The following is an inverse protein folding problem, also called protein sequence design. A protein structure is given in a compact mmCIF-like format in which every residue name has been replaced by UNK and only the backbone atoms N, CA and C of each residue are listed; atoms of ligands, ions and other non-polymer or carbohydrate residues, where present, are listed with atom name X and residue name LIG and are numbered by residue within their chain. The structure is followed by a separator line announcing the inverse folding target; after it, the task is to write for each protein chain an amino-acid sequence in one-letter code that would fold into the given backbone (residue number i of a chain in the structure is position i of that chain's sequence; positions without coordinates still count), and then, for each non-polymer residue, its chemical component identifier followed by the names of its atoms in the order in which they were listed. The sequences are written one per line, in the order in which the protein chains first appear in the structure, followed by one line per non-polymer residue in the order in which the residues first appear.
data_IF_350737296631
#
_entry.id   IF_350737296631
#
_cell.length_a   1.000
_cell.length_b   1.000
_cell.length_c   1.000
_cell.angle_alpha   90.00
_cell.angle_beta   90.00
_cell.angle_gamma   90.00
#
_symmetry.space_group_name_H-M   'P 1'
#
loop_
_entity.id
_entity.type
_entity.pdbx_description
1 polymer ?
#
# COMPACT_ATOMS: atom_id res chain seq x y z
N UNK A 1 18.13 11.51 9.07
CA UNK A 1 19.18 11.11 8.35
C UNK A 1 19.36 10.17 7.27
N UNK A 2 19.26 11.27 5.97
CA UNK A 2 19.75 10.68 4.65
C UNK A 2 20.59 9.70 4.14
N UNK A 3 20.17 8.33 3.88
CA UNK A 3 20.71 6.90 3.38
C UNK A 3 21.02 7.27 2.24
N UNK A 4 22.35 7.30 1.41
CA UNK A 4 22.48 7.18 0.10
C UNK A 4 22.43 5.86 -0.11
N UNK A 5 21.47 5.30 -0.84
CA UNK A 5 21.36 4.10 -1.53
C UNK A 5 22.38 3.22 -2.28
N UNK A 6 23.00 4.42 -2.81
CA UNK A 6 24.13 4.04 -4.09
C UNK A 6 25.53 3.78 -3.31
N UNK A 7 25.36 3.90 -2.03
CA UNK A 7 27.18 3.45 -1.11
C UNK A 7 26.80 2.72 -0.32
N UNK A 8 27.96 1.54 0.24
CA UNK A 8 28.17 0.96 1.24
C UNK A 8 27.53 -0.77 1.07
N UNK A 9 26.88 -1.92 1.56
CA UNK A 9 26.24 -2.82 1.72
C UNK A 9 24.91 -2.55 1.32
N UNK A 10 24.40 -3.95 0.03
CA UNK A 10 23.41 -3.28 0.29
C UNK A 10 22.18 -4.29 0.87
N UNK A 11 22.81 -5.02 1.77
CA UNK A 11 21.79 -5.85 2.79
C UNK A 11 22.14 -4.84 4.47
N UNK A 12 23.33 -3.98 5.02
CA UNK A 12 22.24 -3.46 5.58
C UNK A 12 21.79 -1.95 5.09
N UNK A 13 22.05 -1.65 4.02
CA UNK A 13 21.04 -0.41 4.06
C UNK A 13 19.69 -0.96 3.40
N UNK A 14 19.39 -1.81 3.10
CA UNK A 14 17.88 -2.68 2.78
C UNK A 14 17.17 -2.36 3.95
N UNK A 15 18.38 -3.70 4.87
CA UNK A 15 17.67 -3.86 6.24
C UNK A 15 17.33 -2.42 7.26
N UNK A 16 18.54 -1.31 7.67
CA UNK A 16 18.43 -0.46 7.63
C UNK A 16 17.13 0.83 7.48
N UNK A 17 16.81 0.41 5.82
CA UNK A 17 15.84 1.13 5.45
C UNK A 17 14.03 0.50 5.77
N UNK A 18 14.35 -0.74 5.57
CA UNK A 18 12.98 -1.46 5.66
C UNK A 18 12.62 -1.02 6.77
N UNK A 19 13.45 -1.77 8.35
CA UNK A 19 13.17 -1.75 9.92
C UNK A 19 12.00 -0.69 10.16
N UNK A 20 12.78 0.60 9.84
CA UNK A 20 11.80 1.93 10.50
C UNK A 20 9.97 1.63 9.22
N UNK A 21 10.54 1.28 7.78
CA UNK A 21 8.85 1.35 7.24
C UNK A 21 7.70 0.28 7.68
N UNK A 22 8.96 -1.27 8.15
CA UNK A 22 7.97 -2.52 8.76
C UNK A 22 7.42 -1.63 9.87
N UNK A 23 7.91 -1.24 11.14
CA UNK A 23 7.22 -0.52 12.11
C UNK A 23 6.54 0.44 11.54
N UNK A 24 6.42 0.92 10.67
CA UNK A 24 5.12 2.33 9.81
C UNK A 24 4.18 1.57 9.60
N UNK A 25 4.23 0.26 9.02
CA UNK A 25 3.37 -0.46 8.59
C UNK A 25 2.68 -1.76 9.58
N UNK A 26 3.23 -2.17 10.23
CA UNK A 26 2.78 -2.65 11.61
C UNK A 26 1.91 -1.92 12.62
N UNK A 27 2.30 -0.46 12.61
CA UNK A 27 1.39 0.72 13.50
C UNK A 27 0.39 1.34 12.67
N UNK A 28 0.64 0.95 11.58
CA UNK A 28 -0.70 1.14 10.36
C UNK A 28 -1.68 -0.07 10.67
N UNK A 29 -1.35 -0.89 10.87
CA UNK A 29 -2.06 -2.21 10.92
C UNK A 29 -2.98 -2.03 12.41
N UNK A 30 -1.91 -1.55 13.59
CA UNK A 30 -2.23 -1.60 14.71
C UNK A 30 -3.58 -0.01 14.57
N UNK A 31 -3.45 1.03 14.40
CA UNK A 31 -4.69 1.86 14.49
C UNK A 31 -5.81 1.23 13.83
N UNK A 32 -5.44 0.71 12.16
CA UNK A 32 -6.72 0.28 11.74
C UNK A 32 -7.70 -0.58 12.69
N UNK A 33 -6.99 -1.69 13.19
CA UNK A 33 -7.52 -2.26 14.18
C UNK A 33 -8.10 -1.92 15.60
N UNK A 34 -7.57 -0.77 15.92
CA UNK A 34 -8.38 -0.20 17.09
C UNK A 34 -9.37 0.91 16.40
N UNK A 35 -9.10 1.34 15.65
CA UNK A 35 -10.19 2.23 14.98
C UNK A 35 -11.53 1.41 14.68
N UNK A 36 -11.65 0.17 14.02
CA UNK A 36 -12.82 -0.35 13.81
C UNK A 36 -13.06 -1.21 14.99
N UNK A 37 -12.15 -1.02 16.62
CA UNK A 37 -12.97 -1.29 17.62
C UNK A 37 -14.02 -0.57 18.32
N UNK A 38 -12.99 0.80 17.84
CA UNK A 38 -13.72 1.80 18.89
C UNK A 38 -15.26 1.76 17.91
N UNK A 39 -14.99 2.27 17.02
CA UNK A 39 -16.31 2.18 16.52
C UNK A 39 -17.50 1.05 16.55
N UNK A 40 -16.93 -0.38 16.37
CA UNK A 40 -18.10 -1.08 16.64
C UNK A 40 -18.51 -1.18 18.31
N UNK A 41 -17.08 -0.62 19.04
CA UNK A 41 -17.97 -0.80 20.46
C UNK A 41 -18.46 0.49 20.88
N UNK A 42 -18.15 1.56 20.72
CA UNK A 42 -19.06 2.55 20.65
C UNK A 42 -20.40 3.35 20.15
N UNK A 43 -20.13 2.94 18.71
CA UNK A 43 -21.51 3.26 18.05
C UNK A 43 -22.60 1.79 17.80
N UNK A 44 -22.01 0.82 17.61
CA UNK A 44 -22.75 -0.40 17.97
C UNK A 44 -22.53 -0.80 16.57
N UNK A 45 -23.13 -2.08 16.12
CA UNK A 45 -23.04 -3.02 14.84
C UNK A 45 -23.53 -2.37 13.83
N UNK A 46 -24.75 -1.63 13.67
CA UNK A 46 -24.70 -0.57 12.36
C UNK A 46 -24.21 0.03 11.88
N UNK A 47 -22.85 1.12 12.64
CA UNK A 47 -22.31 1.75 12.43
C UNK A 47 -20.76 1.32 12.08
N UNK A 48 -20.65 -0.35 12.79
CA UNK A 48 -19.41 -1.02 11.97
C UNK A 48 -19.75 -1.28 10.34
N UNK A 49 -20.85 -1.75 10.51
CA UNK A 49 -21.37 -2.47 9.14
C UNK A 49 -21.66 -1.14 7.86
N UNK A 50 -21.66 -0.10 8.39
CA UNK A 50 -21.51 1.22 7.44
C UNK A 50 -20.32 1.62 7.34
N UNK A 51 -19.35 1.94 8.21
CA UNK A 51 -17.61 1.95 7.82
C UNK A 51 -17.29 0.15 7.33
N UNK A 52 -17.61 -0.41 7.38
CA UNK A 52 -17.23 -1.89 6.72
C UNK A 52 -17.19 -1.86 5.22
N UNK A 53 -18.65 -1.47 4.91
CA UNK A 53 -18.95 -1.50 3.59
C UNK A 53 -18.68 -0.26 2.77
N UNK A 54 -17.76 0.79 3.30
CA UNK A 54 -17.26 1.32 2.29
C UNK A 54 -15.13 1.34 2.00
N UNK A 55 -15.34 0.37 3.06
CA UNK A 55 -13.59 -0.16 3.00
C UNK A 55 -13.01 -0.15 1.93
N UNK A 56 -13.96 -1.35 1.07
CA UNK A 56 -13.26 -1.72 -0.37
C UNK A 56 -13.16 -0.19 -1.43
N UNK A 57 -14.33 0.82 -1.16
CA UNK A 57 -14.32 1.79 -1.89
C UNK A 57 -13.10 2.89 -1.25
N UNK A 58 -13.12 2.70 -0.15
CA UNK A 58 -11.60 3.49 0.80
C UNK A 58 -10.83 2.92 -0.21
N UNK A 59 -10.57 1.84 -0.07
CA UNK A 59 -9.16 0.90 -0.79
C UNK A 59 -9.01 0.90 -2.10
N UNK A 60 -9.94 1.02 -3.25
CA UNK A 60 -9.94 1.39 -4.45
C UNK A 60 -9.04 2.96 -4.69
N UNK A 61 -10.12 3.94 -4.23
CA UNK A 61 -9.53 5.75 -4.27
C UNK A 61 -8.42 5.85 -3.18
N UNK A 62 -8.18 5.30 -2.14
CA UNK A 62 -6.98 6.04 -1.34
C UNK A 62 -5.74 5.28 -1.65
N UNK A 63 -6.05 3.51 -2.10
CA UNK A 63 -5.25 2.90 -3.06
C UNK A 63 -4.30 3.63 -4.30
N UNK A 64 -5.56 4.08 -4.98
CA UNK A 64 -4.81 4.87 -5.98
C UNK A 64 -4.03 6.49 -6.21
N UNK A 65 -4.97 7.04 -4.76
CA UNK A 65 -4.03 8.08 -4.65
C UNK A 65 -2.36 7.63 -3.57
N UNK A 66 -2.16 6.64 -3.00
CA UNK A 66 -1.24 5.74 -2.38
C UNK A 66 -0.36 5.83 -3.99
N UNK A 67 -0.74 4.90 -5.08
CA UNK A 67 -0.35 4.94 -5.79
C UNK A 67 0.35 5.36 -6.62
N UNK A 68 -0.25 6.80 -6.94
CA UNK A 68 0.29 8.22 -7.73
C UNK A 68 0.96 8.80 -7.07
N UNK A 69 0.88 8.89 -5.87
CA UNK A 69 1.92 9.50 -4.85
C UNK A 69 3.70 8.68 -4.87
N UNK A 70 3.53 7.49 -4.84
CA UNK A 70 4.59 6.17 -4.70
C UNK A 70 5.23 6.54 -6.24
N UNK A 71 4.17 6.63 -6.88
CA UNK A 71 5.16 6.89 -8.67
C UNK A 71 5.92 7.68 -8.62
N UNK A 72 5.52 9.34 -8.35
CA UNK A 72 5.65 10.46 -8.49
C UNK A 72 7.19 10.65 -7.64
N UNK A 73 7.65 9.27 -6.77
CA UNK A 73 8.51 9.36 -6.21
C UNK A 73 9.72 8.62 -6.93
N UNK A 74 9.42 8.21 -7.93
CA UNK A 74 10.48 7.43 -8.71
C UNK A 74 11.43 8.38 -9.49
N UNK A 75 11.14 8.93 -10.23
CA UNK A 75 11.30 10.43 -11.29
C UNK A 75 12.45 10.82 -9.99
N UNK A 76 11.95 10.81 -8.61
CA UNK A 76 12.72 11.85 -7.72
C UNK A 76 13.71 10.95 -7.19
N UNK A 77 13.81 10.11 -7.18
CA UNK A 77 14.62 9.00 -6.65
C UNK A 77 16.08 8.74 -7.51
N UNK A 78 15.56 8.76 -8.78
CA UNK A 78 16.60 9.11 -9.98
C UNK A 78 17.22 10.51 -10.29
N UNK A 79 16.63 11.42 -9.73
CA UNK A 79 17.23 12.79 -9.54
C UNK A 79 18.30 12.57 -8.48
N UNK A 80 17.88 12.33 -7.13
CA UNK A 80 18.69 12.14 -5.99
C UNK A 80 19.88 11.22 -6.35
N UNK A 81 19.53 10.00 -6.89
CA UNK A 81 20.53 8.69 -7.13
C UNK A 81 22.16 9.81 -7.99
N UNK A 82 21.44 10.31 -9.14
CA UNK A 82 22.41 10.90 -10.13
C UNK A 82 22.87 12.39 -9.45
N UNK A 83 22.75 12.68 -8.21
CA UNK A 83 23.09 14.06 -7.80
C UNK A 83 22.81 15.12 -8.69
N UNK A 84 21.47 15.15 -9.52
CA UNK A 84 20.80 15.83 -9.69
C UNK A 84 19.74 17.13 -9.36
N UNK A 85 20.20 17.62 -8.31
CA UNK A 85 19.78 18.88 -6.95
C UNK A 85 18.52 19.05 -7.52
N UNK A 86 19.18 20.30 -8.88
CA UNK A 86 18.18 20.70 -9.55
C UNK A 86 16.80 20.46 -10.24
N UNK A 87 17.63 19.25 -10.45
CA UNK A 87 16.59 18.14 -11.51
C UNK A 87 15.27 17.75 -9.91
N UNK A 88 15.48 17.55 -9.21
CA UNK A 88 15.23 16.72 -7.87
C UNK A 88 14.05 17.55 -7.45
N UNK A 89 14.43 19.12 -7.33
CA UNK A 89 13.62 20.38 -7.17
C UNK A 89 12.49 20.59 -7.91
N UNK A 90 12.80 20.73 -9.47
CA UNK A 90 11.78 20.94 -10.59
C UNK A 90 10.78 19.44 -10.53
N UNK A 91 11.06 18.66 -10.59
CA UNK A 91 10.32 17.37 -10.05
C UNK A 91 9.45 17.36 -8.66
N UNK A 92 9.94 17.77 -8.09
CA UNK A 92 9.37 18.17 -6.25
C UNK A 92 7.84 19.21 -6.91
N UNK A 93 8.51 20.59 -7.26
CA UNK A 93 7.85 21.05 -7.58
C UNK A 93 6.49 20.84 -8.20
N UNK A 94 6.49 20.30 -9.86
CA UNK A 94 5.56 19.56 -10.20
C UNK A 94 4.80 18.26 -9.75
N UNK A 95 5.50 18.10 -9.57
CA UNK A 95 4.44 16.79 -8.25
C UNK A 95 3.51 17.30 -7.58
N UNK A 96 4.08 18.25 -6.44
CA UNK A 96 3.13 19.08 -5.89
C UNK A 96 1.96 19.83 -6.76
N UNK A 97 2.05 20.67 -8.07
CA UNK A 97 1.32 21.18 -8.43
C UNK A 97 0.42 19.76 -9.34
N UNK A 98 1.09 18.74 -9.96
CA UNK A 98 0.17 17.58 -10.19
C UNK A 98 -0.90 17.19 -8.62
N UNK A 99 -0.08 16.21 -7.58
CA UNK A 99 -1.02 16.11 -6.65
C UNK A 99 -1.84 17.15 -6.33
N UNK A 100 -1.91 18.27 -6.01
CA UNK A 100 -3.37 19.55 -5.84
C UNK A 100 -3.88 19.08 -6.94
N UNK A 101 -4.12 19.07 -8.49
CA UNK A 101 -4.60 19.07 -9.52
C UNK A 101 -5.19 17.64 -9.24
N UNK A 102 -4.62 16.17 -9.02
CA UNK A 102 -5.44 15.06 -8.77
C UNK A 102 -6.40 15.34 -7.40
N UNK A 103 -6.03 15.42 -5.84
CA UNK A 103 -6.76 15.72 -5.28
C UNK A 103 -7.85 16.32 -5.66
N UNK A 104 -8.04 17.61 -5.87
CA UNK A 104 -8.96 18.21 -6.25
C UNK A 104 -10.37 17.32 -7.66
N UNK A 105 -9.63 17.25 -8.33
CA UNK A 105 -10.23 16.30 -9.46
C UNK A 105 -10.96 14.76 -8.80
N UNK A 106 -9.85 14.27 -7.56
CA UNK A 106 -10.39 12.98 -7.42
C UNK A 106 -11.49 13.40 -5.96
N UNK A 107 -11.35 14.49 -5.32
CA UNK A 107 -12.66 15.06 -4.27
C UNK A 107 -13.96 15.29 -5.01
N UNK A 108 -14.09 15.95 -5.82
CA UNK A 108 -15.22 16.10 -6.60
C UNK A 108 -15.23 14.97 -7.16
N UNK A 109 -15.01 14.07 -7.99
CA UNK A 109 -15.76 12.98 -8.70
C UNK A 109 -15.69 11.92 -7.33
N UNK A 110 -15.38 11.96 -6.57
CA UNK A 110 -15.53 11.36 -5.52
C UNK A 110 -16.73 11.33 -4.65
N UNK A 111 -16.46 12.63 -4.56
CA UNK A 111 -18.33 13.51 -3.74
C UNK A 111 -19.17 13.34 -4.46
N UNK A 112 -18.92 13.33 -5.81
CA UNK A 112 -20.19 13.60 -6.45
C UNK A 112 -20.88 12.23 -6.92
N UNK A 113 -20.20 11.09 -7.05
CA UNK A 113 -20.31 9.91 -7.62
C UNK A 113 -20.53 9.05 -6.07
N UNK A 114 -20.31 9.33 -4.82
CA UNK A 114 -20.25 8.82 -3.88
C UNK A 114 -22.06 7.93 -3.52
N UNK A 115 -22.71 8.40 -3.49
CA UNK A 115 -24.07 7.91 -3.34
C UNK A 115 -24.60 7.09 -4.66
N UNK A 116 -24.50 7.19 -5.64
CA UNK A 116 -24.77 6.39 -7.05
C UNK A 116 -23.78 4.98 -6.88
N UNK A 117 -22.51 4.94 -6.23
CA UNK A 117 -21.39 4.15 -6.04
C UNK A 117 -22.01 3.15 -4.80
N UNK A 118 -23.08 3.60 -3.49
CA UNK A 118 -22.94 3.25 -3.02
C UNK A 118 -24.19 2.49 -3.41
N UNK A 119 -25.48 2.75 -3.97
CA UNK A 119 -26.48 2.35 -4.49
C UNK A 119 -26.28 1.14 -5.45
N UNK A 120 -25.16 1.20 -5.88
CA UNK A 120 -24.97 0.27 -7.37
C UNK A 120 -24.20 -0.91 -6.47
N UNK A 121 -23.49 -0.65 -4.98
CA UNK A 121 -22.88 -1.66 -3.99
C UNK A 121 -24.46 -2.66 -3.49
N UNK A 122 -24.95 -1.94 -3.43
CA UNK A 122 -26.65 -2.45 -3.10
C UNK A 122 -26.42 -2.71 -1.73
N UNK A 123 -25.76 -1.32 -1.09
CA UNK A 123 -26.18 -1.05 0.84
C UNK A 123 -27.21 -1.04 0.69
N UNK A 124 -27.33 -1.67 2.19
CA UNK A 124 -28.76 -2.04 2.52
C UNK A 124 -29.44 -0.60 2.99
N UNK A 125 -30.52 -0.13 2.81
CA UNK A 125 -31.05 1.36 3.52
C UNK A 125 -31.41 1.64 4.83
N UNK A 126 -30.38 0.62 6.45
CA UNK A 126 -30.16 0.68 7.16
C UNK A 126 -29.07 1.38 7.44
N UNK A 127 -28.10 1.58 6.76
CA UNK A 127 -26.40 1.79 6.95
C UNK A 127 -26.02 3.09 5.69
N UNK A 128 -26.82 2.73 4.78
CA UNK A 128 -26.73 3.61 3.51
C UNK A 128 -26.14 5.21 3.86
N UNK A 129 -26.86 5.64 4.66
CA UNK A 129 -26.72 6.96 5.54
C UNK A 129 -25.81 7.31 6.23
N UNK A 130 -25.20 6.34 6.85
CA UNK A 130 -24.22 6.28 7.26
C UNK A 130 -22.77 6.08 6.83
N UNK A 131 -22.97 5.02 5.66
CA UNK A 131 -21.74 5.01 5.15
C UNK A 131 -21.13 5.89 4.18
N UNK A 132 -22.37 6.96 3.41
CA UNK A 132 -22.54 7.65 2.54
C UNK A 132 -22.08 9.00 3.74
N UNK A 133 -22.10 9.43 5.01
CA UNK A 133 -21.93 10.01 5.72
C UNK A 133 -20.34 9.95 6.06
N UNK A 134 -19.96 8.85 6.58
CA UNK A 134 -18.32 8.64 6.63
C UNK A 134 -17.75 8.45 5.35
N UNK A 135 -17.41 7.89 4.35
CA UNK A 135 -16.93 8.04 3.17
C UNK A 135 -17.00 9.43 2.38
N UNK A 136 -17.82 10.37 2.56
CA UNK A 136 -17.93 11.82 1.69
C UNK A 136 -16.81 12.60 2.29
N UNK A 137 -17.00 12.17 3.77
CA UNK A 137 -15.52 13.10 4.58
C UNK A 137 -14.61 12.47 4.96
N UNK A 138 -14.17 11.13 4.70
CA UNK A 138 -12.98 10.68 3.68
C UNK A 138 -12.49 10.88 2.66
N UNK A 139 -13.32 11.67 1.62
CA UNK A 139 -13.35 11.60 0.19
C UNK A 139 -13.01 13.36 0.38
N UNK A 140 -13.31 14.27 0.98
CA UNK A 140 -13.24 15.39 0.97
C UNK A 140 -11.96 15.76 1.63
N UNK A 141 -11.25 14.71 2.27
CA UNK A 141 -10.03 14.45 3.51
C UNK A 141 -8.67 13.87 2.03
N UNK A 142 -9.15 13.49 0.81
CA UNK A 142 -8.04 13.35 -0.02
C UNK A 142 -7.09 14.31 -0.49
N UNK A 143 -7.05 15.75 -0.20
CA UNK A 143 -6.17 16.35 0.23
C UNK A 143 -5.20 16.50 0.59
N UNK A 144 -5.60 16.15 2.06
CA UNK A 144 -4.62 15.60 2.82
C UNK A 144 -4.09 14.65 2.93
N UNK A 145 -4.63 13.57 2.53
CA UNK A 145 -3.80 12.20 2.30
C UNK A 145 -2.87 12.43 1.37
N UNK A 146 -3.03 12.90 0.01
CA UNK A 146 -2.04 13.72 -1.07
C UNK A 146 -1.29 14.20 -0.09
N UNK A 147 -1.70 15.05 0.86
CA UNK A 147 -0.11 16.11 1.29
C UNK A 147 0.47 14.90 1.92
N UNK A 148 0.03 14.44 3.12
CA UNK A 148 1.24 13.39 3.63
C UNK A 148 1.95 12.43 3.18
N UNK A 149 0.99 11.72 2.19
CA UNK A 149 1.46 10.89 0.89
C UNK A 149 2.73 10.82 0.16
N UNK A 150 2.29 12.48 -0.37
CA UNK A 150 3.65 12.65 -1.43
C UNK A 150 5.21 12.98 -0.78
N UNK A 151 4.57 14.17 0.32
CA UNK A 151 5.72 14.10 1.53
C UNK A 151 6.61 13.16 1.70
N UNK A 152 5.29 12.11 2.34
CA UNK A 152 6.33 11.11 2.67
C UNK A 152 7.47 10.06 1.76
N UNK A 153 6.98 10.29 0.45
CA UNK A 153 7.22 9.76 -0.54
C UNK A 153 8.42 10.32 -1.41
N UNK A 154 8.61 11.80 -1.26
CA UNK A 154 9.73 12.53 -1.46
C UNK A 154 10.74 12.60 -0.38
N UNK A 155 10.69 12.25 0.77
CA UNK A 155 11.53 11.60 2.09
C UNK A 155 11.86 10.51 1.68
N UNK A 156 11.11 9.27 1.43
CA UNK A 156 11.53 8.32 1.36
C UNK A 156 12.93 8.52 0.12
N UNK A 157 12.23 8.81 -1.11
CA UNK A 157 12.71 8.90 -2.27
C UNK A 157 14.64 9.37 -2.25
N UNK A 158 14.85 9.90 -0.93
CA UNK A 158 15.71 10.58 -0.64
C UNK A 158 16.46 9.92 0.19
N UNK A 159 16.00 8.61 0.66
CA UNK A 159 16.52 7.90 1.49
C UNK A 159 16.28 7.50 3.19
N UNK A 160 15.62 8.87 3.36
CA UNK A 160 14.75 8.67 4.65
C UNK A 160 13.54 8.21 4.93
N UNK A 161 14.00 7.18 5.57
CA UNK A 161 12.34 6.41 5.94
C UNK A 161 12.03 6.50 7.38
N UNK A 162 12.70 6.96 8.02
CA UNK A 162 12.53 7.32 9.71
C UNK A 162 11.42 8.56 9.72
N UNK A 163 12.18 9.61 9.19
CA UNK A 163 10.78 10.84 9.41
C UNK A 163 9.66 10.70 9.25
N UNK A 164 9.17 9.96 7.71
CA UNK A 164 7.34 9.58 7.58
C UNK A 164 6.86 8.59 8.68
N UNK A 165 7.72 7.92 8.98
CA UNK A 165 7.21 6.76 10.04
C UNK A 165 6.65 7.31 11.31
N UNK A 166 7.61 8.21 11.77
CA UNK A 166 7.39 8.99 12.94
C UNK A 166 5.74 10.00 12.87
N UNK A 167 6.09 10.38 12.05
CA UNK A 167 4.84 11.18 11.63
C UNK A 167 3.37 10.55 11.56
N UNK A 168 3.56 9.23 10.76
CA UNK A 168 2.59 8.22 10.85
C UNK A 168 2.22 8.19 11.98
N UNK A 169 3.39 7.68 12.96
CA UNK A 169 2.99 6.90 14.11
C UNK A 169 1.86 8.32 14.99
N UNK A 170 2.53 9.36 14.97
CA UNK A 170 1.91 10.86 15.54
C UNK A 170 0.56 10.69 15.04
N UNK A 171 0.42 10.67 14.06
CA UNK A 171 -0.90 10.69 12.82
C UNK A 171 -1.87 9.50 14.06
N UNK A 172 -1.32 8.16 13.92
CA UNK A 172 -2.22 7.24 14.26
C UNK A 172 -2.74 7.58 15.70
N UNK A 173 -1.84 7.99 16.58
CA UNK A 173 -2.38 7.91 18.09
C UNK A 173 -2.81 9.11 18.00
N UNK A 174 -2.87 10.29 17.22
CA UNK A 174 -3.54 11.60 17.40
C UNK A 174 -5.05 11.16 16.90
N UNK A 175 -5.05 10.24 15.96
CA UNK A 175 -6.56 9.72 14.91
C UNK A 175 -7.01 8.99 16.37
N UNK A 176 -6.40 8.28 17.43
CA UNK A 176 -6.92 7.05 18.13
C UNK A 176 -7.60 8.25 19.45
N UNK A 177 -6.83 9.02 19.55
CA UNK A 177 -7.40 10.22 20.49
C UNK A 177 -8.52 11.06 19.89
N UNK A 178 -8.67 11.26 18.77
CA UNK A 178 -9.69 12.35 18.28
C UNK A 178 -10.99 11.57 17.89
N UNK A 179 -10.30 9.92 17.63
CA UNK A 179 -11.76 9.46 18.00
C UNK A 179 -12.53 9.00 19.44
N UNK A 180 -12.19 8.73 20.32
CA UNK A 180 -12.37 8.82 21.22
C UNK A 180 -13.31 10.09 22.17
N UNK A 181 -12.72 11.05 21.31
CA UNK A 181 -13.11 12.26 21.49
C UNK A 181 -14.12 12.73 20.79
N UNK A 182 -14.31 12.74 19.47
CA UNK A 182 -15.28 12.55 18.90
C UNK A 182 -16.30 12.08 18.68
N UNK A 183 -16.22 10.53 19.16
CA UNK A 183 -17.15 9.50 19.27
C UNK A 183 -17.70 9.70 20.86
N UNK A 184 -16.85 9.56 21.94
CA UNK A 184 -17.99 9.68 23.36
C UNK A 184 -18.17 10.98 23.66
N UNK A 185 -17.37 11.91 23.70
CA UNK A 185 -17.57 13.40 24.09
C UNK A 185 -18.34 14.19 23.26
N UNK A 186 -18.14 14.70 22.18
CA UNK A 186 -19.27 14.95 20.84
C UNK A 186 -20.21 14.36 20.44
N UNK A 187 -20.06 13.11 20.69
CA UNK A 187 -21.55 12.59 19.68
C UNK A 187 -21.79 12.30 18.60
N UNK A 188 -20.32 12.36 18.12
CA UNK A 188 -20.53 12.83 16.38
C UNK A 188 -20.71 11.56 15.57
N UNK A 189 -20.99 10.31 16.20
CA UNK A 189 -20.72 9.27 15.74
C UNK A 189 -19.62 8.32 14.60
N UNK A 190 -20.59 7.80 13.25
CA UNK A 190 -19.27 7.78 12.49
C UNK A 190 -18.83 8.66 11.46
N UNK A 191 -19.41 10.19 11.67
CA UNK A 191 -18.72 11.40 11.19
C UNK A 191 -17.39 11.32 11.93
N UNK A 192 -17.74 11.64 13.19
CA UNK A 192 -16.69 11.69 14.17
C UNK A 192 -15.11 10.87 13.55
N UNK A 193 -15.37 9.12 13.83
CA UNK A 193 -13.84 8.56 13.58
C UNK A 193 -13.68 9.16 11.87
N UNK A 194 -14.77 9.45 11.14
CA UNK A 194 -14.00 10.11 9.92
C UNK A 194 -13.37 11.25 9.21
N UNK A 195 -13.79 12.33 10.68
CA UNK A 195 -13.12 13.38 10.87
C UNK A 195 -12.25 13.30 11.04
N UNK A 196 -11.92 12.69 12.50
CA UNK A 196 -10.60 12.16 13.15
C UNK A 196 -9.51 11.47 12.45
N UNK A 197 -10.09 10.91 11.50
CA UNK A 197 -8.86 10.07 10.39
C UNK A 197 -8.02 11.77 9.48
N UNK A 198 -9.33 12.33 9.00
CA UNK A 198 -9.12 13.68 7.88
C UNK A 198 -8.26 14.45 8.92
N UNK A 199 -8.57 14.68 10.16
CA UNK A 199 -7.58 16.04 10.81
C UNK A 199 -6.26 15.38 11.42
N UNK A 200 -6.34 13.90 11.81
CA UNK A 200 -5.15 13.56 12.20
C UNK A 200 -3.86 13.45 11.00
N UNK A 201 -4.43 13.31 9.65
CA UNK A 201 -3.46 12.95 8.24
C UNK A 201 -3.21 14.61 7.79
N UNK A 202 -4.20 15.56 8.24
CA UNK A 202 -3.77 16.64 7.70
C UNK A 202 -2.84 17.39 8.69
N UNK A 203 -2.78 16.86 9.94
CA UNK A 203 -1.83 17.45 10.88
C UNK A 203 -0.43 17.02 10.83
N UNK A 204 -0.55 15.82 10.38
CA UNK A 204 0.53 14.88 10.13
C UNK A 204 1.09 15.06 8.66
N UNK A 205 0.46 15.55 7.69
CA UNK A 205 0.88 16.34 6.62
C UNK A 205 1.45 17.45 6.71
N UNK A 206 1.05 18.58 7.00
CA UNK A 206 1.14 19.69 7.53
C UNK A 206 2.80 19.46 8.55
N UNK A 207 2.89 19.16 9.65
CA UNK A 207 3.94 18.64 10.28
C UNK A 207 5.06 18.33 9.63
N UNK A 208 4.77 17.23 8.60
CA UNK A 208 5.91 16.58 8.03
C UNK A 208 6.20 17.65 7.11
N UNK A 209 5.27 18.43 5.85
CA UNK A 209 6.18 19.53 5.52
C UNK A 209 6.69 20.29 5.96
N UNK A 210 6.34 20.95 7.35
CA UNK A 210 7.10 21.95 8.01
C UNK A 210 8.75 21.59 8.31
N UNK A 211 8.41 20.36 8.69
CA UNK A 211 9.86 19.14 9.38
C UNK A 211 10.46 19.52 7.80
N UNK A 212 10.22 19.44 6.95
CA UNK A 212 10.91 18.34 5.83
C UNK A 212 11.48 19.88 4.96
N UNK A 213 10.68 21.00 5.23
CA UNK A 213 11.23 22.19 4.82
C UNK A 213 12.35 22.99 5.88
N UNK A 214 12.27 22.48 6.53
CA UNK A 214 13.15 23.01 8.34
C UNK A 214 14.53 22.19 8.06
N UNK A 215 14.21 21.16 7.79
CA UNK A 215 15.20 19.91 8.35
C UNK A 215 15.96 19.59 6.75
N UNK A 216 15.50 20.31 5.53
CA UNK A 216 16.18 19.48 3.99
C UNK A 216 16.03 21.09 3.18
N UNK A 217 17.32 21.52 3.74
CA UNK A 217 17.45 22.39 2.63
C UNK A 217 17.71 22.31 0.93
N UNK A 218 18.32 20.98 0.78
CA UNK A 218 18.41 20.29 -0.96
C UNK A 218 17.10 20.67 -1.32
N UNK A 219 16.07 20.48 -0.41
CA UNK A 219 14.55 20.84 -0.72
C UNK A 219 13.96 21.95 -1.40
N UNK A 220 15.15 23.20 -0.92
CA UNK A 220 14.22 24.24 -1.52
C UNK A 220 14.32 24.85 -2.91
N UNK A 221 13.73 25.12 -3.53
CA UNK A 221 13.56 25.34 -5.13
C UNK A 221 13.68 26.77 -5.29
N UNK A 222 14.62 27.05 -5.92
CA UNK A 222 14.67 27.84 -6.83
C UNK A 222 13.78 29.12 -7.65
N UNK A 223 13.53 30.20 -7.69
CA UNK A 223 12.30 30.62 -8.85
C UNK A 223 12.18 29.60 -10.26
N UNK A 224 13.59 29.55 -10.82
CA UNK A 224 13.33 28.83 -12.07
C UNK A 224 13.14 27.62 -12.00
N UNK A 225 13.01 27.08 -11.15
CA UNK A 225 12.50 25.54 -10.48
C UNK A 225 11.12 25.15 -10.18
N UNK A 226 10.76 26.62 -9.74
CA UNK A 226 9.16 26.65 -9.69
C UNK A 226 8.57 26.71 -10.48
N UNK A 227 8.40 26.82 -11.80
CA UNK A 227 8.18 26.98 -13.54
C UNK A 227 7.37 25.59 -13.75
N UNK A 228 6.22 25.63 -13.92
CA UNK A 228 5.37 24.64 -14.89
C UNK A 228 6.16 23.66 -16.10
N UNK A 229 6.52 22.60 -16.16
CA UNK A 229 7.00 22.01 -16.65
C UNK A 229 5.96 21.24 -17.28
N UNK A 230 5.42 20.65 -18.22
CA UNK A 230 4.60 19.97 -18.87
C UNK A 230 5.09 18.11 -19.36
N UNK A 231 7.07 18.42 -19.62
CA UNK A 231 7.23 17.38 -19.89
C UNK A 231 7.53 16.70 -18.42
N UNK A 232 7.92 17.39 -17.55
CA UNK A 232 7.96 16.48 -16.21
C UNK A 232 6.74 16.15 -15.62
N UNK A 233 5.69 16.89 -15.95
CA UNK A 233 4.40 16.63 -15.00
C UNK A 233 4.05 14.76 -16.17
N UNK A 234 4.30 15.06 -17.89
CA UNK A 234 4.33 13.46 -18.59
C UNK A 234 5.04 12.90 -17.75
N UNK A 235 5.87 12.85 -17.52
CA UNK A 235 6.55 11.74 -16.76
C UNK A 235 6.50 11.53 -15.85
N UNK A 236 5.89 12.37 -14.51
CA UNK A 236 5.20 11.77 -13.46
C UNK A 236 4.16 11.58 -13.99
N UNK A 237 2.72 12.12 -14.98
CA UNK A 237 2.13 10.92 -14.93
C UNK A 237 2.08 9.61 -15.29
N UNK A 238 3.47 9.10 -16.48
CA UNK A 238 3.70 7.98 -17.28
C UNK A 238 3.67 7.36 -15.55
N UNK A 239 4.47 7.56 -14.73
CA UNK A 239 5.01 6.25 -13.38
C UNK A 239 3.56 6.28 -12.17
N UNK A 240 2.76 7.83 -11.84
CA UNK A 240 2.17 7.85 -11.05
C UNK A 240 0.35 6.98 -11.49
N UNK A 241 0.11 7.39 -12.62
CA UNK A 241 -1.19 6.62 -13.15
C UNK A 241 -0.87 5.46 -13.58
N UNK A 242 -0.12 4.69 -13.45
CA UNK A 242 0.12 3.26 -13.96
C UNK A 242 0.27 2.44 -12.14
N UNK A 243 0.83 3.56 -11.65
CA UNK A 243 0.67 2.87 -10.03
C UNK A 243 -0.51 3.09 -9.00
N UNK A 244 -1.09 3.63 -9.90
CA UNK A 244 -2.63 4.04 -8.90
C UNK A 244 -3.21 2.93 -9.50
N UNK A 245 -3.19 2.87 -11.25
CA UNK A 245 -4.30 2.06 -11.55
C UNK A 245 -4.21 0.03 -10.85
N UNK A 246 -2.99 0.33 -10.80
CA UNK A 246 -2.22 -1.26 -10.34
C UNK A 246 -2.85 -1.71 -8.86
N UNK A 247 -2.99 -0.47 -7.86
CA UNK A 247 -3.89 -1.09 -6.72
C UNK A 247 -4.99 -1.23 -6.64
N UNK A 248 -5.69 -0.22 -7.68
CA UNK A 248 -7.30 -0.34 -8.30
C UNK A 248 -7.50 -1.64 -8.52
N UNK A 249 -6.48 -2.26 -9.81
CA UNK A 249 -6.59 -3.93 -10.45
C UNK A 249 -6.22 -4.42 -9.52
N UNK A 250 -5.72 -4.98 -8.19
CA UNK A 250 -5.30 -5.40 -7.20
C UNK A 250 -6.88 -5.52 -6.26
N UNK A 251 -7.12 -4.48 -5.93
CA UNK A 251 -8.25 -4.04 -5.12
C UNK A 251 -9.60 -4.98 -6.33
N UNK A 252 -9.69 -5.18 -7.41
CA UNK A 252 -11.15 -5.52 -7.77
C UNK A 252 -10.82 -6.73 -8.07
N UNK A 253 -9.43 -7.40 -8.16
CA UNK A 253 -8.81 -8.88 -7.94
C UNK A 253 -9.47 -9.54 -6.54
N UNK A 254 -9.34 -8.69 -5.41
CA UNK A 254 -9.50 -9.35 -4.00
C UNK A 254 -11.51 -9.14 -4.02
N UNK A 255 -11.92 -8.35 -4.98
CA UNK A 255 -13.25 -8.18 -4.44
C UNK A 255 -14.21 -9.77 -5.28
N UNK A 256 -13.05 -9.85 -6.36
CA UNK A 256 -14.27 -10.92 -7.17
C UNK A 256 -14.12 -12.12 -6.39
N UNK A 257 -12.57 -12.71 -5.71
CA UNK A 257 -12.17 -13.16 -4.30
C UNK A 257 -13.28 -13.60 -3.50
N UNK A 258 -13.60 -12.28 -2.75
CA UNK A 258 -14.16 -12.63 -1.73
C UNK A 258 -16.26 -12.75 -2.34
N UNK A 259 -16.81 -12.02 -3.65
CA UNK A 259 -17.38 -12.70 -3.97
C UNK A 259 -17.60 -13.88 -4.20
N UNK A 260 -16.25 -14.93 -4.63
CA UNK A 260 -17.01 -16.27 -4.63
C UNK A 260 -16.43 -16.63 -3.41
N UNK A 261 -16.07 -16.19 -2.37
CA UNK A 261 -15.87 -16.89 -1.23
C UNK A 261 -17.00 -16.72 -0.07
N UNK A 262 -17.96 -15.98 -0.67
CA UNK A 262 -19.60 -15.38 -0.12
C UNK A 262 -20.87 -16.39 -0.81
N UNK A 263 -20.08 -17.20 -1.51
CA UNK A 263 -21.60 -18.24 -2.27
C UNK A 263 -21.03 -19.71 -1.23
N UNK A 264 -19.67 -19.64 -0.44
CA UNK A 264 -20.14 -20.72 0.69
C UNK A 264 -19.97 -21.00 1.71
N UNK A 265 -21.19 -19.92 2.09
CA UNK A 265 -21.70 -19.44 3.58
C UNK A 265 -20.64 -18.78 4.28
N UNK A 266 -21.78 -18.73 5.56
CA UNK A 266 -21.06 -17.56 6.87
C UNK A 266 -19.66 -18.22 7.34
N UNK A 267 -19.46 -19.24 7.43
CA UNK A 267 -18.44 -19.27 7.60
C UNK A 267 -16.93 -19.60 7.50
N UNK A 268 -17.14 -19.79 6.14
CA UNK A 268 -15.98 -19.28 5.38
C UNK A 268 -15.89 -17.93 5.23
N UNK A 269 -16.60 -17.19 5.22
CA UNK A 269 -16.51 -15.46 4.85
C UNK A 269 -15.68 -14.95 6.37
N UNK A 270 -16.34 -15.67 7.59
CA UNK A 270 -15.62 -15.28 9.04
C UNK A 270 -14.51 -15.99 8.58
N UNK A 271 -14.19 -17.25 8.51
CA UNK A 271 -12.55 -17.87 8.68
C UNK A 271 -11.86 -16.87 7.57
N UNK A 272 -12.27 -16.29 6.20
CA UNK A 272 -11.72 -15.73 5.43
C UNK A 272 -11.01 -14.02 6.20
N UNK A 273 -11.50 -13.45 6.71
CA UNK A 273 -12.05 -12.35 7.31
C UNK A 273 -10.52 -12.39 8.23
N UNK A 274 -10.94 -13.13 9.31
CA UNK A 274 -10.24 -13.67 10.57
C UNK A 274 -8.80 -13.99 10.19
N UNK A 275 -8.39 -14.74 9.09
CA UNK A 275 -7.49 -15.51 8.91
C UNK A 275 -6.54 -14.27 7.65
N UNK A 276 -7.40 -13.54 6.71
CA UNK A 276 -6.79 -12.26 6.13
C UNK A 276 -6.34 -10.97 7.00
N UNK A 277 -7.06 -10.69 8.27
CA UNK A 277 -6.65 -10.01 8.99
C UNK A 277 -5.03 -10.59 10.07
N UNK A 278 -4.99 -11.74 10.37
CA UNK A 278 -3.75 -11.96 10.56
C UNK A 278 -3.01 -11.90 9.94
N UNK A 279 -3.18 -12.57 8.79
CA UNK A 279 -1.91 -12.68 7.33
C UNK A 279 -1.90 -11.00 7.11
N UNK A 280 -2.72 -9.81 7.35
CA UNK A 280 -2.00 -8.86 7.03
C UNK A 280 -0.89 -8.04 8.32
N UNK A 281 -0.56 -8.36 8.99
CA UNK A 281 0.72 -8.01 9.98
C UNK A 281 1.47 -9.14 9.52
N UNK A 282 1.55 -10.47 9.27
CA UNK A 282 2.67 -10.87 8.76
C UNK A 282 3.27 -10.54 7.23
N UNK A 283 2.42 -9.73 6.21
CA UNK A 283 2.24 -9.48 5.21
C UNK A 283 3.60 -8.09 5.27
N UNK A 284 3.15 -7.20 6.38
CA UNK A 284 3.93 -5.81 6.39
C UNK A 284 5.50 -6.14 5.90
N UNK A 285 6.44 -6.79 6.49
CA UNK A 285 7.72 -7.35 5.94
C UNK A 285 8.01 -6.95 4.58
N UNK A 286 6.57 -7.65 3.61
CA UNK A 286 7.05 -8.02 2.46
C UNK A 286 7.02 -6.51 1.63
N UNK A 287 5.53 -5.90 2.06
CA UNK A 287 5.67 -4.71 1.84
C UNK A 287 6.57 -3.54 1.84
N UNK A 288 7.04 -3.99 3.29
CA UNK A 288 8.71 -2.72 3.30
C UNK A 288 9.46 -3.07 2.91
N UNK A 289 9.67 -4.24 2.44
CA UNK A 289 11.10 -5.06 1.49
C UNK A 289 10.96 -3.97 0.30
N UNK A 290 9.44 -4.53 -0.44
CA UNK A 290 8.91 -3.60 -1.68
C UNK A 290 9.17 -1.88 -1.94
N UNK A 291 8.85 -1.66 -0.84
CA UNK A 291 8.97 0.17 -0.91
C UNK A 291 10.28 0.01 -0.63
N UNK A 292 11.54 -0.40 -0.09
CA UNK A 292 12.69 -0.37 -0.16
C UNK A 292 13.57 -0.77 -1.38
N UNK A 293 12.67 -1.74 -2.14
CA UNK A 293 13.69 -1.83 -3.05
C UNK A 293 13.18 -0.65 -4.52
N UNK A 294 12.10 -0.25 -4.20
CA UNK A 294 11.60 0.89 -5.02
C UNK A 294 12.51 1.94 -4.96
N UNK A 295 13.10 2.67 -3.72
CA UNK A 295 13.59 3.53 -3.70
C UNK A 295 15.39 3.14 -3.77
N UNK A 296 15.96 2.01 -3.66
CA UNK A 296 16.61 1.20 -3.71
C UNK A 296 17.31 1.43 -5.21
N UNK A 297 16.40 0.82 -6.06
CA UNK A 297 16.58 0.66 -7.42
C UNK A 297 16.13 1.93 -8.15
N UNK A 298 15.61 3.02 -7.97
CA UNK A 298 15.25 4.41 -8.00
C UNK A 298 16.63 5.02 -7.92
N UNK A 299 17.46 5.11 -6.92
CA UNK A 299 18.68 5.58 -6.76
C UNK A 299 19.69 5.12 -7.57
N UNK A 300 19.90 3.95 -7.46
CA UNK A 300 21.00 2.84 -8.25
C UNK A 300 20.40 3.44 -9.99
N UNK A 301 19.84 3.11 -10.44
CA UNK A 301 19.59 3.42 -11.96
C UNK A 301 19.87 4.92 -12.28
N UNK A 302 19.46 5.97 -11.14
CA UNK A 302 19.78 7.28 -11.57
C UNK A 302 21.36 7.51 -11.06
N UNK A 303 22.21 6.57 -10.65
CA UNK A 303 23.68 7.01 -10.27
C UNK A 303 24.25 6.07 -10.94
N UNK A 304 23.47 5.19 -12.28
CA UNK A 304 24.47 4.52 -13.32
C UNK A 304 24.68 3.30 -12.65
N UNK A 305 24.34 2.69 -11.69
CA UNK A 305 25.27 1.61 -11.27
C UNK A 305 24.31 0.34 -10.99
N UNK A 306 24.02 0.01 -12.28
CA UNK A 306 23.52 -1.47 -12.79
C UNK A 306 23.72 -2.65 -11.42
N UNK A 307 24.95 -2.66 -11.74
CA UNK A 307 25.52 -3.90 -10.60
C UNK A 307 25.24 -4.12 -9.25
N UNK A 308 25.19 -2.58 -8.88
CA UNK A 308 24.58 -2.65 -7.87
C UNK A 308 22.67 -3.15 -7.34
N UNK A 309 22.04 -2.95 -8.43
CA UNK A 309 20.66 -3.38 -8.28
C UNK A 309 20.85 -5.14 -8.27
N UNK A 310 21.13 -5.58 -8.90
CA UNK A 310 21.18 -7.35 -8.53
C UNK A 310 22.06 -7.96 -7.62
N UNK A 311 22.71 -7.07 -7.23
CA UNK A 311 23.21 -7.92 -5.93
C UNK A 311 22.15 -6.74 -4.72
N UNK A 312 21.49 -6.10 -4.75
CA UNK A 312 20.41 -5.63 -3.78
C UNK A 312 19.16 -6.33 -4.09
N UNK A 313 19.23 -7.06 -4.90
CA UNK A 313 17.72 -7.89 -5.20
C UNK A 313 18.34 -9.32 -4.82
N UNK A 314 19.10 -9.85 -4.87
CA UNK A 314 20.31 -11.14 -4.65
C UNK A 314 19.96 -10.66 -2.45
N UNK A 315 20.37 -9.62 -2.03
CA UNK A 315 20.20 -9.08 -0.63
C UNK A 315 18.79 -9.00 -0.20
N UNK A 316 17.85 -8.68 -1.19
CA UNK A 316 16.26 -8.43 -0.37
C UNK A 316 15.91 -9.73 -0.29
N UNK A 317 16.17 -10.59 -1.69
CA UNK A 317 15.41 -12.05 -1.84
C UNK A 317 15.71 -12.56 -0.56
N UNK A 318 17.06 -13.01 -0.56
CA UNK A 318 17.66 -13.78 0.60
C UNK A 318 17.13 -13.55 2.10
N UNK A 319 16.94 -11.90 2.11
CA UNK A 319 15.83 -11.67 3.62
C UNK A 319 14.53 -12.22 3.08
N UNK A 320 13.64 -12.00 2.65
CA UNK A 320 12.53 -11.88 1.90
C UNK A 320 12.33 -13.44 2.18
N UNK A 321 13.15 -14.63 1.52
CA UNK A 321 13.36 -16.10 1.38
C UNK A 321 12.69 -16.72 3.43
N UNK A 322 14.28 -15.68 4.11
CA UNK A 322 14.68 -15.93 5.54
C UNK A 322 13.49 -16.02 5.97
N UNK A 323 13.06 -14.27 6.09
CA UNK A 323 11.59 -13.87 7.09
C UNK A 323 10.10 -14.84 6.43
N UNK A 324 10.03 -15.35 5.18
CA UNK A 324 8.77 -16.27 4.99
C UNK A 324 8.84 -17.49 5.19
N UNK A 325 10.17 -17.77 5.76
CA UNK A 325 10.30 -19.82 6.48
C UNK A 325 9.85 -19.31 7.60
N UNK A 326 10.57 -18.22 8.66
CA UNK A 326 10.45 -17.93 9.39
C UNK A 326 8.85 -17.85 9.92
N UNK A 327 8.11 -17.07 8.85
CA UNK A 327 6.73 -16.93 9.35
C UNK A 327 5.73 -18.43 8.96
N UNK A 328 6.15 -18.46 8.08
CA UNK A 328 5.55 -20.06 7.74
C UNK A 328 6.17 -21.19 9.57
N UNK A 329 7.17 -21.23 10.06
CA UNK A 329 7.27 -21.77 11.03
C UNK A 329 6.43 -21.51 12.34
N UNK A 330 6.21 -20.03 12.20
CA UNK A 330 5.49 -19.14 13.59
C UNK A 330 3.68 -19.71 13.08
N UNK A 331 3.19 -19.86 11.68
CA UNK A 331 2.00 -19.62 11.63
C UNK A 331 1.80 -21.11 11.39
N UNK A 332 2.42 -21.76 11.37
CA UNK A 332 2.00 -23.57 11.36
C UNK A 332 2.19 -23.68 12.77
N UNK A 333 2.92 -23.07 13.84
CA UNK A 333 2.99 -23.22 15.52
C UNK A 333 1.58 -22.80 15.87
N UNK A 334 1.75 -21.77 15.58
CA UNK A 334 0.59 -20.61 16.59
C UNK A 334 -0.56 -20.36 15.75
N UNK A 335 -0.52 -20.75 14.73
CA UNK A 335 -1.89 -20.21 13.63
C UNK A 335 -3.29 -20.89 14.23
N UNK A 336 -3.68 -21.68 14.94
CA UNK A 336 -5.08 -21.92 15.82
C UNK A 336 -4.68 -21.01 16.41
N UNK A 337 -4.17 -21.20 17.84
CA UNK A 337 -3.75 -20.12 18.54
C UNK A 337 -4.21 -18.78 17.98
N UNK A 338 -3.78 -18.10 17.20
CA UNK A 338 -4.11 -16.64 16.62
C UNK A 338 -5.30 -16.94 15.86
N UNK A 339 -6.22 -17.56 15.42
CA UNK A 339 -7.28 -17.64 15.40
C UNK A 339 -8.48 -17.42 16.53
N UNK A 340 -8.04 -18.07 17.95
CA UNK A 340 -8.95 -17.84 18.74
C UNK A 340 -8.62 -16.03 19.86
N UNK A 341 -7.87 -15.51 18.64
CA UNK A 341 -8.36 -13.81 18.67
C UNK A 341 -9.55 -13.54 18.16
N UNK A 342 -9.98 -14.32 17.07
CA UNK A 342 -10.65 -13.35 16.28
C UNK A 342 -11.97 -14.16 16.25
N UNK A 343 -12.24 -15.36 16.57
CA UNK A 343 -13.17 -16.94 17.06
C UNK A 343 -13.01 -17.19 17.81
N UNK A 344 -14.30 -17.44 18.24
CA UNK A 344 -14.61 -18.23 19.96
C UNK A 344 -14.28 -19.74 20.00
N UNK A 345 -13.59 -20.56 21.13
CA UNK A 345 -13.30 -21.87 21.12
C UNK A 345 -14.28 -22.82 20.74
N UNK A 346 -15.97 -22.43 20.55
CA UNK A 346 -16.82 -22.86 20.20
C UNK A 346 -17.04 -23.55 18.14
N UNK A 347 -16.57 -22.72 17.94
CA UNK A 347 -16.36 -22.48 16.78
C UNK A 347 -15.08 -22.92 15.55
N UNK A 348 -15.28 -24.18 15.83
CA UNK A 348 -13.64 -24.91 15.64
C UNK A 348 -13.87 -25.54 14.41
N UNK A 349 -14.83 -25.20 13.06
CA UNK A 349 -14.39 -25.28 12.29
C UNK A 349 -14.20 -23.68 10.93
N UNK A 350 -14.35 -22.96 11.84
CA UNK A 350 -14.20 -21.62 11.40
C UNK A 350 -12.71 -21.51 11.98
N UNK A 351 -12.10 -22.04 13.27
CA UNK A 351 -10.61 -21.85 13.90
C UNK A 351 -10.19 -22.65 12.81
N UNK A 352 -10.54 -24.11 12.02
CA UNK A 352 -9.75 -25.15 11.15
C UNK A 352 -9.52 -24.36 9.98
N UNK A 353 -10.37 -23.62 9.55
CA UNK A 353 -10.66 -23.20 8.09
C UNK A 353 -9.80 -22.02 8.19
N UNK A 354 -9.56 -21.36 9.32
CA UNK A 354 -8.31 -20.02 9.46
C UNK A 354 -6.95 -20.37 9.47
N UNK A 355 -7.12 -21.69 10.61
CA UNK A 355 -5.59 -22.05 10.37
C UNK A 355 -5.21 -22.79 8.86
N UNK A 356 -5.92 -23.13 7.94
CA UNK A 356 -5.92 -23.69 6.91
C UNK A 356 -5.33 -22.76 6.07
N UNK A 357 -6.19 -21.62 6.20
CA UNK A 357 -5.84 -20.33 5.09
C UNK A 357 -4.62 -19.72 5.61
N UNK A 358 -3.79 -19.81 6.46
CA UNK A 358 -2.66 -18.88 7.55
C UNK A 358 -1.83 -19.92 6.92
N UNK A 359 -1.66 -21.28 7.17
CA UNK A 359 -1.01 -22.59 6.67
C UNK A 359 -0.54 -22.34 5.12
N UNK A 360 -1.74 -22.20 4.02
CA UNK A 360 -1.37 -22.32 2.68
C UNK A 360 -0.68 -20.94 2.99
N UNK A 361 -1.11 -20.01 2.79
CA UNK A 361 -0.82 -18.79 2.53
C UNK A 361 0.54 -18.57 2.78
N UNK A 362 1.42 -18.92 4.09
CA UNK A 362 2.40 -18.92 4.44
C UNK A 362 3.23 -19.48 4.16
N UNK A 363 2.98 -21.04 3.26
CA UNK A 363 3.59 -21.97 2.63
C UNK A 363 3.89 -21.44 1.14
N UNK A 364 3.37 -19.78 0.31
CA UNK A 364 3.91 -19.31 -0.52
C UNK A 364 4.03 -18.18 -0.44
N UNK A 365 4.48 -17.86 1.35
CA UNK A 365 5.50 -16.15 1.01
C UNK A 365 6.76 -15.91 0.54
N UNK A 366 7.45 -16.94 -0.58
CA UNK A 366 8.33 -16.66 -1.01
C UNK A 366 8.08 -16.20 -2.37
N UNK A 367 7.09 -16.63 -3.35
CA UNK A 367 6.40 -15.95 -4.20
C UNK A 367 5.96 -14.15 -3.66
N UNK A 368 4.85 -14.30 -2.89
CA UNK A 368 4.46 -13.13 -2.12
C UNK A 368 5.81 -12.20 -1.89
N UNK A 369 6.93 -12.49 -1.55
CA UNK A 369 8.31 -12.01 -1.36
C UNK A 369 8.50 -11.61 -2.73
N UNK A 370 8.73 -12.48 -3.66
CA UNK A 370 9.62 -12.33 -5.09
C UNK A 370 8.67 -10.67 -5.76
N UNK A 371 6.84 -11.09 -5.76
CA UNK A 371 6.22 -10.24 -6.20
C UNK A 371 6.32 -8.68 -5.32
N UNK A 372 6.63 -8.71 -4.33
CA UNK A 372 6.88 -7.53 -3.77
C UNK A 372 8.21 -7.02 -3.78
N UNK A 373 9.26 -7.59 -4.08
CA UNK A 373 10.64 -7.28 -4.54
C UNK A 373 10.71 -6.82 -5.87
N UNK A 374 10.43 -7.61 -6.24
CA UNK A 374 10.95 -7.76 -8.17
C UNK A 374 10.14 -6.32 -8.80
N UNK A 375 7.88 -6.22 -8.37
CA UNK A 375 7.85 -5.53 -8.85
C UNK A 375 7.80 -4.16 -8.54
N UNK A 376 8.03 -3.65 -7.56
CA UNK A 376 8.87 -2.44 -6.86
C UNK A 376 10.24 -2.40 -7.33
N UNK A 377 10.94 -2.86 -7.52
CA UNK A 377 12.09 -2.64 -7.78
C UNK A 377 11.57 -2.59 -9.42
N UNK A 378 10.98 -3.15 -10.26
CA UNK A 378 10.88 -2.88 -11.98
C UNK A 378 10.24 -1.02 -11.85
N UNK A 379 9.46 -0.92 -10.85
CA UNK A 379 8.64 0.64 -10.70
C UNK A 379 9.82 0.74 -10.45
N UNK A 380 10.56 1.10 -9.58
CA UNK A 380 11.99 1.65 -8.82
C UNK A 380 12.82 2.21 -10.32
N UNK A 381 13.03 1.11 -10.92
CA UNK A 381 13.52 1.35 -12.59
C UNK A 381 13.01 2.16 -13.14
N UNK A 382 11.73 2.59 -13.18
CA UNK A 382 10.91 3.97 -13.61
C UNK A 382 9.71 2.83 -15.22
N UNK A 383 10.00 1.51 -14.90
CA UNK A 383 8.85 0.78 -15.66
C UNK A 383 7.53 0.35 -14.95
N UNK A 384 6.30 1.14 -14.85
CA UNK A 384 5.63 1.79 -13.84
C UNK A 384 4.56 0.53 -14.80
N UNK A 385 4.55 0.46 -16.21
CA UNK A 385 3.53 -0.18 -16.48
C UNK A 385 3.54 -1.65 -16.37
N UNK A 386 4.92 -2.05 -16.35
CA UNK A 386 4.87 -3.48 -16.12
C UNK A 386 4.48 -3.99 -14.81
N UNK A 387 4.57 -2.98 -14.01
CA UNK A 387 3.71 -3.20 -12.80
C UNK A 387 2.32 -3.44 -12.67
N UNK A 388 1.36 -2.97 -13.82
CA UNK A 388 0.04 -2.93 -14.20
C UNK A 388 -0.13 -3.92 -14.63
N UNK A 389 0.67 -4.73 -15.63
CA UNK A 389 0.92 -6.26 -16.44
C UNK A 389 0.39 -7.49 -15.24
N UNK A 390 1.15 -7.43 -14.11
CA UNK A 390 1.50 -8.16 -13.57
C UNK A 390 0.55 -7.73 -12.27
N UNK A 391 -0.26 -6.87 -11.96
CA UNK A 391 -1.64 -6.60 -11.38
C UNK A 391 -2.70 -7.47 -11.92
N UNK A 392 -2.72 -6.98 -13.65
CA UNK A 392 -3.97 -7.66 -14.64
C UNK A 392 -3.60 -9.12 -14.39
N UNK A 393 -2.57 -9.90 -14.33
CA UNK A 393 -2.04 -11.23 -14.12
C UNK A 393 -2.51 -11.75 -12.96
N UNK A 394 -2.65 -11.10 -11.57
CA UNK A 394 -3.28 -11.14 -10.31
C UNK A 394 -4.77 -11.27 -10.40
N UNK A 395 -4.92 -10.26 -11.20
CA UNK A 395 -6.60 -10.22 -11.03
C UNK A 395 -7.16 -11.52 -12.04
N UNK A 396 -6.20 -12.23 -13.07
CA UNK A 396 -7.00 -13.13 -13.51
C UNK A 396 -6.96 -14.24 -12.76
N UNK A 397 -5.89 -14.55 -12.89
CA UNK A 397 -5.55 -15.47 -11.61
C UNK A 397 -6.82 -15.98 -9.82
N UNK A 398 -6.69 -14.52 -9.50
CA UNK A 398 -7.96 -15.06 -8.66
C UNK A 398 -9.24 -15.06 -9.45
N UNK A 399 -9.42 -14.45 -10.57
CA UNK A 399 -10.82 -14.98 -11.16
C UNK A 399 -11.30 -16.49 -11.53
N UNK A 400 -10.01 -16.56 -12.25
CA UNK A 400 -9.95 -18.25 -12.50
C UNK A 400 -10.27 -19.09 -11.38
N UNK A 401 -9.28 -18.47 -9.92
CA UNK A 401 -9.54 -19.15 -9.15
C UNK A 401 -11.16 -19.48 -8.13
N UNK A 402 -11.66 -17.51 -8.09
CA UNK A 402 -13.05 -18.12 -8.08
C UNK A 402 -13.76 -18.53 -8.64
N UNK A 403 -14.04 -18.53 -10.14
CA UNK A 403 -14.87 -18.65 -10.53
C UNK A 403 -14.64 -20.47 -11.34
N UNK A 404 -13.61 -20.79 -10.97
CA UNK A 404 -13.55 -22.38 -11.66
C UNK A 404 -13.04 -23.06 -10.26
N UNK A 405 -12.06 -22.81 -9.46
CA UNK A 405 -11.55 -23.80 -8.44
C UNK A 405 -12.53 -23.88 -7.33
N UNK A 406 -13.31 -22.85 -7.13
CA UNK A 406 -13.90 -22.35 -5.50
C UNK A 406 -15.50 -23.08 -5.43
N UNK A 407 -16.19 -23.17 -6.94
CA UNK A 407 -17.23 -24.13 -6.90
C UNK A 407 -17.01 -25.41 -7.22
N UNK A 408 -15.61 -26.05 -7.57
CA UNK A 408 -15.74 -27.51 -7.78
C UNK A 408 -14.74 -27.92 -6.17
N UNK A 409 -13.82 -27.10 -5.17
CA UNK A 409 -12.91 -27.33 -4.45
C UNK A 409 -13.73 -26.89 -3.15
N UNK A 410 -14.37 -25.76 -2.94
CA UNK A 410 -14.89 -25.00 -2.07
C UNK A 410 -13.57 -24.54 -1.37
N UNK A 411 -13.71 -24.20 0.11
CA UNK A 411 -13.31 -23.54 0.93
C UNK A 411 -11.61 -23.66 0.12
N UNK A 412 -11.13 -24.50 0.70
CA UNK A 412 -9.67 -24.73 0.23
C UNK A 412 -8.95 -24.24 -1.16
N UNK A 413 -10.13 -24.23 -2.12
CA UNK A 413 -9.64 -23.17 -3.22
C UNK A 413 -9.61 -21.95 -3.37
N UNK A 414 -10.48 -21.45 -2.31
CA UNK A 414 -10.26 -19.88 -1.91
C UNK A 414 -9.26 -19.97 -1.08
N UNK A 415 -8.38 -20.61 -0.62
CA UNK A 415 -7.27 -20.16 0.53
C UNK A 415 -6.16 -20.31 -0.74
N UNK A 416 -6.17 -20.92 -1.66
CA UNK A 416 -5.29 -21.46 -3.02
C UNK A 416 -5.25 -19.97 -3.88
N UNK A 417 -6.43 -19.17 -3.98
CA UNK A 417 -6.22 -18.18 -4.85
C UNK A 417 -5.40 -16.42 -4.60
N UNK A 418 -4.66 -16.73 -3.28
CA UNK A 418 -3.74 -15.48 -2.90
C UNK A 418 -2.31 -16.21 -3.67
N UNK A 419 -2.17 -17.83 -3.52
CA UNK A 419 -0.96 -18.26 -3.89
C UNK A 419 -0.91 -18.43 -5.28
N UNK A 420 -1.73 -18.90 -6.55
CA UNK A 420 -1.78 -18.63 -7.30
C UNK A 420 -1.51 -17.43 -8.27
N UNK A 421 -1.91 -16.52 -7.68
CA UNK A 421 -2.24 -14.87 -8.47
C UNK A 421 -0.58 -14.47 -8.11
N UNK A 422 0.40 -15.05 -6.77
CA UNK A 422 1.71 -14.63 -6.61
C UNK A 422 2.19 -15.04 -7.62
N UNK A 423 2.14 -16.71 -8.12
CA UNK A 423 2.93 -17.35 -8.29
C UNK A 423 2.72 -16.82 -10.26
N UNK A 424 1.64 -16.77 -10.71
CA UNK A 424 1.56 -15.98 -11.79
C UNK A 424 1.82 -14.86 -12.12
N UNK A 425 1.88 -13.83 -11.05
CA UNK A 425 2.46 -12.58 -11.21
C UNK A 425 4.05 -12.89 -11.28
N UNK A 426 4.64 -13.83 -10.17
CA UNK A 426 6.14 -14.06 -10.59
C UNK A 426 6.27 -14.40 -11.79
N UNK A 427 5.48 -15.27 -12.38
CA UNK A 427 6.18 -15.89 -13.49
C UNK A 427 6.62 -14.88 -14.80
N UNK A 428 5.41 -13.60 -14.89
CA UNK A 428 5.94 -12.34 -15.71
C UNK A 428 6.57 -11.72 -15.43
N UNK A 429 7.03 -11.11 -13.72
CA UNK A 429 7.53 -10.38 -13.60
C UNK A 429 8.93 -10.99 -13.48
N UNK A 430 9.56 -12.34 -13.27
CA UNK A 430 11.08 -12.65 -13.79
C UNK A 430 11.28 -12.36 -15.33
N UNK A 431 10.65 -12.90 -16.11
CA UNK A 431 10.94 -12.27 -17.43
C UNK A 431 10.76 -10.89 -17.56
N UNK A 432 10.12 -10.08 -17.28
CA UNK A 432 9.90 -8.60 -16.88
C UNK A 432 11.43 -7.91 -16.81
N UNK A 433 11.31 -8.16 -15.30
CA UNK A 433 12.75 -7.64 -15.15
C UNK A 433 14.42 -8.31 -15.78
N UNK A 434 14.23 -9.12 -16.07
CA UNK A 434 15.66 -9.65 -17.13
C UNK A 434 15.25 -8.87 -18.37
N UNK A 435 14.14 -8.55 -19.05
CA UNK A 435 13.86 -7.58 -20.35
C UNK A 435 14.30 -6.17 -19.69
N UNK A 436 13.91 -5.48 -18.49
CA UNK A 436 14.01 -4.19 -18.14
C UNK A 436 15.72 -4.07 -17.70
N UNK A 437 15.95 -4.86 -17.03
CA UNK A 437 17.49 -4.87 -16.16
C UNK A 437 18.96 -4.58 -18.20
N UNK A 438 18.19 -5.37 -18.59
CA UNK A 438 19.31 -5.38 -20.35
C UNK A 438 18.78 -3.77 -20.95
N UNK A 439 17.24 -3.55 -20.90
CA UNK A 439 17.05 -2.61 -21.60
C UNK A 439 17.88 -1.41 -21.16
N UNK A 440 17.84 -1.37 -19.67
CA UNK A 440 18.15 -0.26 -18.90
C UNK A 440 19.92 -0.37 -18.98
N UNK A 441 20.03 -1.03 -18.81
CA UNK A 441 22.04 -1.17 -19.30
C UNK A 441 22.28 -1.01 -20.47
N UNK A 442 21.51 -1.58 -21.39
CA UNK A 442 21.80 -0.97 -22.75
C UNK A 442 21.94 0.47 -23.08
N UNK A 443 20.81 1.40 -22.74
CA UNK A 443 20.64 2.94 -22.05
C UNK A 443 21.33 3.37 -21.76
N UNK A 444 22.38 3.38 -20.76
CA UNK A 444 22.86 3.40 -20.03
C UNK A 444 24.47 3.43 -20.33
N UNK A 445 25.00 2.49 -21.32
CA UNK A 445 25.86 1.97 -22.23
C UNK A 445 26.76 2.70 -23.26
N UNK A 446 25.17 3.32 -23.85
CA UNK A 446 24.99 4.40 -24.97
C UNK A 446 25.33 6.00 -24.62
N UNK A 447 25.29 5.95 -23.00
CA UNK A 447 25.34 7.41 -22.68
C UNK A 447 26.76 7.53 -21.72
N UNK A 448 27.73 6.78 -21.99
CA UNK A 448 29.05 6.83 -21.74
C UNK A 448 29.75 6.71 -22.97
#
# INVERSE_FOLDING_TARGET
MTKDMTNGSPMKLILGFSIPLLFGYLFQQFYNLVDTLIVGRFLGVDALAAVGSTGSLNFLIIGFCMGVCNGFAIPLAHKFGAGDYRGLRAFMVNAIYLSAIFAVVMTAVTVVFCRPILELMRTPDNIIDGAYLYIVIIFAGIPATYLYNLISAIIRSMGDSKTPVVFLVISSVMNIVLDLVFIINLHLGVAGASLATVISQAVSGIGCLIYSWKKFEILHPDAEERRWNSSYMKTLCGMGVPMGLQYSITAIGSVILQSAVNTLGSNAVASMTAGSKIGMFFCCPFDAMGSTMATYGGQNVGAKKMDRISKGLKACSLLGIGYAILAFGILALTGRNLALFFVERAEVEVIENVYLFLLINSAFYIPLAFVNIVRFLIQGMGYSKFAILAGVCEMVARTLVGFALVPLFGFPAACFASPVAWIFADAFLFPAYRHVYRKTEKMLSVSM
#
